data_IF_310918028823
#
_entry.id   IF_310918028823
#
_cell.length_a   1.000
_cell.length_b   1.000
_cell.length_c   1.000
_cell.angle_alpha   90.00
_cell.angle_beta   90.00
_cell.angle_gamma   90.00
#
_symmetry.space_group_name_H-M   'P 1'
#
loop_
_entity.id
_entity.type
_entity.pdbx_description
1 polymer ?
#
# COMPACT_ATOMS: atom_id res chain seq x y z
N UNK A 1 -37.32 -27.15 44.64
CA UNK A 1 -37.19 -26.64 45.51
C UNK A 1 -35.69 -26.84 45.92
N UNK A 2 -34.86 -26.00 45.15
CA UNK A 2 -32.94 -25.58 45.41
C UNK A 2 -32.95 -24.56 44.32
N UNK A 3 -32.93 -22.99 44.95
CA UNK A 3 -32.52 -21.99 44.69
C UNK A 3 -30.65 -21.87 44.80
N UNK A 4 -30.31 -21.99 43.25
CA UNK A 4 -29.11 -21.55 42.94
C UNK A 4 -28.87 -19.65 42.81
N UNK A 5 -27.83 -19.38 43.77
CA UNK A 5 -28.01 -17.72 43.66
C UNK A 5 -26.85 -17.81 42.72
N UNK A 6 -26.78 -16.63 42.04
CA UNK A 6 -25.69 -15.93 40.91
C UNK A 6 -24.75 -15.03 41.70
N UNK A 7 -23.67 -15.18 42.24
CA UNK A 7 -22.39 -14.06 42.29
C UNK A 7 -22.09 -13.38 41.60
N UNK A 8 -22.67 -12.08 41.53
CA UNK A 8 -21.69 -11.18 40.76
C UNK A 8 -20.60 -10.82 41.40
N UNK A 9 -19.39 -11.28 41.09
CA UNK A 9 -18.35 -10.66 41.02
C UNK A 9 -18.23 -9.10 40.42
N UNK A 10 -17.84 -8.27 41.01
CA UNK A 10 -17.88 -6.73 40.91
C UNK A 10 -16.45 -6.64 40.95
N UNK A 11 -15.78 -6.48 39.86
CA UNK A 11 -14.42 -6.13 39.85
C UNK A 11 -14.39 -4.79 40.01
N UNK A 12 -14.14 -3.88 41.19
CA UNK A 12 -13.64 -2.68 41.65
C UNK A 12 -11.89 -2.21 40.87
N UNK A 13 -11.91 -1.32 39.65
CA UNK A 13 -10.55 -0.90 39.58
C UNK A 13 -10.53 0.02 40.24
N UNK A 14 -9.43 -0.34 41.30
CA UNK A 14 -8.94 0.82 41.96
C UNK A 14 -7.99 1.58 41.14
N UNK A 15 -8.16 2.57 41.15
CA UNK A 15 -7.18 3.91 39.88
C UNK A 15 -6.00 4.43 41.52
N UNK A 16 -5.50 3.17 41.57
CA UNK A 16 -3.77 4.06 42.51
C UNK A 16 -3.18 5.20 41.37
N UNK A 17 -3.85 6.45 42.03
CA UNK A 17 -2.72 7.78 41.73
C UNK A 17 -1.72 7.91 42.47
N UNK A 18 -0.43 7.15 41.72
CA UNK A 18 0.64 7.17 42.51
C UNK A 18 1.45 8.91 41.95
N UNK A 19 1.00 9.85 43.05
CA UNK A 19 2.22 10.81 43.04
C UNK A 19 3.33 11.11 43.04
N UNK A 20 3.95 11.47 41.73
CA UNK A 20 5.58 11.41 41.03
C UNK A 20 5.89 12.71 41.79
N UNK A 21 6.89 12.97 43.01
CA UNK A 21 7.19 13.96 43.36
C UNK A 21 7.70 14.85 42.51
N UNK A 22 7.67 15.80 41.81
CA UNK A 22 8.44 17.19 40.81
C UNK A 22 9.79 17.38 41.82
N UNK A 23 10.82 17.03 41.03
CA UNK A 23 12.21 17.39 41.27
C UNK A 23 12.80 17.05 39.72
N UNK A 24 12.41 17.37 38.63
CA UNK A 24 13.30 18.15 37.27
C UNK A 24 14.63 18.47 38.40
N UNK A 25 15.68 18.18 37.97
CA UNK A 25 16.80 19.14 37.48
C UNK A 25 17.25 20.42 36.93
N UNK A 26 17.16 21.33 37.70
CA UNK A 26 17.67 23.13 36.74
C UNK A 26 18.67 22.73 35.72
N UNK A 27 18.30 22.42 34.62
CA UNK A 27 19.27 22.26 33.45
C UNK A 27 19.44 24.07 33.33
N UNK A 28 20.47 24.35 33.60
CA UNK A 28 21.62 25.61 33.35
C UNK A 28 21.75 25.96 32.22
N UNK A 29 20.58 26.57 31.88
CA UNK A 29 20.37 27.32 30.40
C UNK A 29 21.83 28.12 30.01
N UNK A 30 22.80 26.97 29.54
CA UNK A 30 23.55 27.61 28.20
C UNK A 30 22.46 28.18 26.77
N UNK A 31 22.25 28.80 26.80
CA UNK A 31 21.47 30.09 25.43
C UNK A 31 22.51 30.08 24.61
N UNK A 32 23.30 28.77 23.96
CA UNK A 32 23.34 29.39 22.77
C UNK A 32 22.56 29.58 21.80
N UNK A 33 22.17 30.62 21.25
CA UNK A 33 21.24 30.89 20.11
C UNK A 33 21.53 29.70 18.88
N UNK A 34 21.35 28.66 18.66
CA UNK A 34 21.51 28.01 17.51
C UNK A 34 20.36 28.60 16.70
N UNK A 35 21.13 29.67 15.77
CA UNK A 35 19.77 29.86 14.96
C UNK A 35 19.47 28.98 13.88
N UNK A 36 18.08 28.33 14.15
CA UNK A 36 17.94 26.93 13.58
C UNK A 36 17.75 27.10 12.00
N UNK A 37 18.59 26.54 11.35
CA UNK A 37 18.67 27.25 9.85
C UNK A 37 17.07 26.71 9.63
N UNK A 38 16.38 27.81 8.77
CA UNK A 38 15.60 27.83 8.00
C UNK A 38 15.68 26.68 6.88
N UNK A 39 14.69 25.62 6.78
CA UNK A 39 14.84 24.77 5.83
C UNK A 39 14.46 25.14 4.51
N UNK A 40 14.82 25.53 3.46
CA UNK A 40 14.56 25.58 2.38
C UNK A 40 14.35 23.96 1.47
N UNK A 41 13.47 23.44 0.77
CA UNK A 41 12.83 22.56 0.16
C UNK A 41 14.04 22.66 -1.27
N UNK A 42 14.68 21.48 -1.78
CA UNK A 42 14.92 21.64 -3.27
C UNK A 42 13.40 21.51 -3.86
N UNK A 43 13.55 21.93 -4.97
CA UNK A 43 12.73 22.03 -6.14
C UNK A 43 12.56 20.51 -6.54
N UNK A 44 12.92 19.48 -6.74
CA UNK A 44 12.63 18.15 -7.14
C UNK A 44 12.52 18.05 -5.57
N UNK A 45 12.43 17.54 -4.40
CA UNK A 45 12.53 17.41 -3.15
C UNK A 45 10.44 16.88 -3.61
N UNK A 46 10.63 15.71 -2.52
CA UNK A 46 9.16 15.05 -2.03
C UNK A 46 8.84 14.82 -1.28
N UNK A 47 8.05 15.64 -0.72
CA UNK A 47 7.34 15.58 0.83
C UNK A 47 5.94 14.91 0.54
N UNK A 48 5.67 14.19 1.44
CA UNK A 48 4.49 13.16 0.96
C UNK A 48 3.97 12.51 2.18
N UNK A 49 2.94 12.23 1.79
CA UNK A 49 1.94 11.12 2.67
C UNK A 49 0.96 10.43 2.00
N UNK A 50 0.63 8.90 2.59
CA UNK A 50 0.29 8.41 2.14
C UNK A 50 -1.38 8.29 3.39
N UNK A 51 -2.45 8.17 1.95
CA UNK A 51 -4.06 8.41 2.51
C UNK A 51 -4.42 6.79 1.97
N UNK A 52 -4.36 5.63 3.11
CA UNK A 52 -4.84 4.45 3.22
C UNK A 52 -6.49 4.35 3.07
N UNK A 53 -6.70 3.14 2.61
CA UNK A 53 -8.38 3.25 2.07
C UNK A 53 -8.94 3.39 3.81
N UNK A 54 -8.13 3.24 4.94
CA UNK A 54 -8.93 3.64 6.21
C UNK A 54 -9.49 5.20 6.26
N UNK A 55 -8.96 6.04 5.40
CA UNK A 55 -8.62 7.54 5.64
C UNK A 55 -9.45 8.13 4.58
N UNK A 56 -10.16 7.13 4.20
CA UNK A 56 -10.78 7.61 2.48
C UNK A 56 -12.01 8.28 3.19
N UNK A 57 -12.77 9.97 2.42
CA UNK A 57 -14.04 9.86 2.79
C UNK A 57 -14.77 8.96 2.05
N UNK A 58 -16.05 8.75 3.12
CA UNK A 58 -17.01 7.81 2.90
C UNK A 58 -18.03 8.18 1.27
N UNK A 59 -17.84 7.98 0.84
CA UNK A 59 -18.55 8.16 -0.79
C UNK A 59 -19.93 7.36 -0.05
N UNK A 60 -20.55 6.90 0.53
CA UNK A 60 -22.00 6.07 0.54
C UNK A 60 -22.66 7.77 1.46
N UNK A 61 -21.91 8.81 1.70
CA UNK A 61 -22.68 10.04 1.75
C UNK A 61 -23.08 11.02 0.72
N UNK A 62 -22.40 10.54 -0.49
CA UNK A 62 -22.86 11.76 -1.64
C UNK A 62 -21.61 12.67 -1.59
N UNK A 63 -21.77 12.72 -3.06
CA UNK A 63 -20.69 13.61 -3.82
C UNK A 63 -19.79 14.83 -3.36
N UNK A 64 -20.87 15.61 -2.36
CA UNK A 64 -21.23 16.67 -1.81
C UNK A 64 -20.21 16.45 -0.35
N UNK A 65 -20.55 15.95 -0.07
CA UNK A 65 -19.78 15.99 1.34
C UNK A 65 -18.31 15.11 1.56
N UNK A 66 -18.36 14.11 0.25
CA UNK A 66 -17.56 13.00 0.17
C UNK A 66 -15.98 14.37 -0.37
N UNK A 67 -16.66 15.45 -1.26
CA UNK A 67 -15.60 16.26 -1.56
C UNK A 67 -15.02 17.28 -0.73
N UNK A 68 -16.50 17.93 0.21
CA UNK A 68 -15.58 18.31 1.00
C UNK A 68 -15.00 18.24 2.35
N UNK A 69 -14.87 17.06 2.41
CA UNK A 69 -14.03 16.03 3.38
C UNK A 69 -12.83 15.71 2.53
N UNK A 70 -12.41 15.36 1.04
CA UNK A 70 -11.42 15.45 0.74
C UNK A 70 -10.33 16.60 0.19
N UNK A 71 -11.55 17.83 0.14
CA UNK A 71 -10.82 19.51 0.41
C UNK A 71 -10.63 19.63 1.18
N UNK A 72 -11.05 19.33 2.43
CA UNK A 72 -10.44 19.55 3.98
C UNK A 72 -9.03 18.81 4.47
N UNK A 73 -9.10 17.60 3.83
CA UNK A 73 -7.94 16.37 3.93
C UNK A 73 -6.85 17.12 3.33
N UNK A 74 -7.03 17.18 1.60
CA UNK A 74 -5.94 17.66 1.31
C UNK A 74 -5.65 19.22 1.11
N UNK A 75 -6.24 20.00 1.53
CA UNK A 75 -5.83 21.39 2.23
C UNK A 75 -4.61 21.52 3.23
N UNK A 76 -5.64 20.04 4.45
CA UNK A 76 -4.28 20.20 5.88
C UNK A 76 -3.12 19.71 4.84
N UNK A 77 -2.73 18.72 4.03
CA UNK A 77 -1.74 18.30 3.88
C UNK A 77 -0.82 19.67 2.94
N UNK A 78 -1.30 19.92 1.98
CA UNK A 78 -0.63 21.29 1.89
C UNK A 78 -0.08 22.29 2.37
N UNK A 79 -1.07 22.54 3.91
CA UNK A 79 -0.55 23.45 5.10
C UNK A 79 0.39 23.06 5.72
N UNK A 80 0.95 21.71 5.78
CA UNK A 80 1.59 20.61 6.61
C UNK A 80 3.05 21.10 5.59
N UNK A 81 2.76 21.57 4.57
CA UNK A 81 4.04 22.17 3.11
C UNK A 81 4.49 20.63 2.90
N UNK A 82 3.63 19.46 2.38
CA UNK A 82 3.97 18.43 1.60
C UNK A 82 3.35 19.02 0.24
N UNK A 83 3.44 18.12 -0.91
CA UNK A 83 3.50 18.38 -2.25
C UNK A 83 3.11 16.92 -3.12
N UNK A 84 2.66 16.10 -2.46
CA UNK A 84 2.62 14.78 -2.88
C UNK A 84 1.45 13.99 -1.93
N UNK A 85 0.66 13.39 -2.76
CA UNK A 85 -0.06 12.37 -1.46
C UNK A 85 -0.50 10.88 -2.39
N UNK A 86 0.22 9.95 -1.92
CA UNK A 86 -0.27 8.70 -2.00
C UNK A 86 -1.78 8.16 -1.50
N UNK A 87 -2.54 8.07 -2.77
CA UNK A 87 -4.21 7.68 -2.27
C UNK A 87 -4.60 6.22 -2.59
N UNK A 88 -4.52 5.51 -1.87
CA UNK A 88 -5.03 4.48 -1.53
C UNK A 88 -6.16 3.59 -2.43
N UNK A 89 -6.09 3.82 -4.10
CA UNK A 89 -7.27 3.62 -5.03
C UNK A 89 -7.65 1.95 -5.22
N UNK A 90 -6.74 1.03 -4.78
CA UNK A 90 -7.03 -0.18 -4.68
C UNK A 90 -6.02 -1.08 -3.98
N UNK A 91 -6.91 -1.13 -2.64
CA UNK A 91 -6.63 -1.99 -1.77
C UNK A 91 -6.55 -3.60 -1.37
N UNK A 92 -7.47 -3.97 -2.16
CA UNK A 92 -7.63 -5.59 -2.32
C UNK A 92 -8.35 -5.98 -3.73
N UNK A 93 -7.72 -5.82 -4.50
CA UNK A 93 -8.66 -6.34 -5.57
C UNK A 93 -10.01 -5.36 -5.83
N UNK A 94 -10.28 -4.22 -5.19
CA UNK A 94 -11.42 -3.62 -5.54
C UNK A 94 -10.87 -2.36 -5.89
N UNK A 95 -11.70 -1.39 -6.34
CA UNK A 95 -11.68 0.08 -6.59
C UNK A 95 -12.51 1.16 -6.43
N UNK A 96 -11.82 2.70 -5.87
CA UNK A 96 -12.81 3.10 -5.60
C UNK A 96 -12.95 3.92 -6.77
N UNK A 97 -13.35 3.65 -7.58
CA UNK A 97 -13.46 4.41 -9.03
C UNK A 97 -14.66 3.45 -10.17
N UNK A 98 -15.05 3.96 -11.35
CA UNK A 98 -15.81 2.79 -12.15
C UNK A 98 -14.31 2.05 -12.78
N UNK A 99 -14.69 1.23 -12.09
CA UNK A 99 -13.75 -0.14 -12.84
C UNK A 99 -14.48 -1.06 -13.39
N UNK A 100 -14.13 -1.78 -14.57
CA UNK A 100 -14.56 -2.73 -15.61
C UNK A 100 -13.86 -3.93 -15.01
N UNK A 101 -13.10 -3.80 -14.40
CA UNK A 101 -11.94 -5.00 -13.94
C UNK A 101 -12.55 -5.57 -12.02
N UNK A 102 -12.49 -4.47 -11.56
CA UNK A 102 -12.36 -4.69 -10.09
C UNK A 102 -13.99 -4.27 -9.56
N UNK A 103 -14.56 -4.60 -8.31
CA UNK A 103 -15.77 -4.33 -7.70
C UNK A 103 -15.31 -2.87 -6.74
N UNK A 104 -16.32 -2.27 -6.61
CA UNK A 104 -16.07 -1.22 -5.85
C UNK A 104 -15.78 -1.49 -4.74
N UNK A 105 -15.06 -0.97 -4.00
CA UNK A 105 -14.46 -0.86 -2.48
C UNK A 105 -15.05 -0.75 -1.52
N UNK A 106 -14.66 -2.10 -0.47
CA UNK A 106 -15.66 -1.93 0.99
C UNK A 106 -15.48 -0.50 1.68
N UNK A 107 -14.52 -0.06 1.84
CA UNK A 107 -13.72 0.68 2.70
C UNK A 107 -14.68 2.29 2.11
N UNK A 108 -14.60 2.48 1.26
CA UNK A 108 -15.04 4.01 0.66
C UNK A 108 -16.28 3.81 0.15
N UNK A 109 -16.54 3.49 -0.35
CA UNK A 109 -17.61 2.76 -1.66
C UNK A 109 -18.87 1.53 -1.09
N UNK A 110 -18.71 1.77 0.22
CA UNK A 110 -19.03 0.25 1.04
C UNK A 110 -19.27 -0.99 0.05
N UNK A 111 -19.13 -1.37 -0.97
CA UNK A 111 -18.88 -2.40 -1.80
C UNK A 111 -19.74 -2.19 -3.14
N UNK A 112 -20.25 -0.70 -3.00
CA UNK A 112 -21.29 -0.34 -4.70
C UNK A 112 -21.51 0.61 -5.39
N UNK A 113 -21.59 0.94 -6.23
CA UNK A 113 -21.85 2.01 -6.75
C UNK A 113 -22.18 3.41 -5.77
N UNK A 114 -21.76 4.37 -5.61
CA UNK A 114 -22.03 5.31 -4.96
C UNK A 114 -22.48 6.51 -5.70
N UNK A 115 -22.87 6.20 -6.78
CA UNK A 115 -23.33 7.16 -8.36
C UNK A 115 -22.22 8.30 -8.50
N UNK A 116 -21.36 8.47 -8.33
CA UNK A 116 -20.41 9.41 -8.96
C UNK A 116 -18.90 8.96 -8.67
N UNK A 117 -18.07 9.39 -8.88
CA UNK A 117 -16.46 8.99 -9.01
C UNK A 117 -15.94 9.19 -8.15
N UNK A 118 -15.14 8.39 -7.01
CA UNK A 118 -14.65 9.13 -6.08
C UNK A 118 -13.20 9.26 -6.66
N UNK A 119 -12.66 8.84 -7.25
CA UNK A 119 -11.32 9.04 -7.51
C UNK A 119 -11.15 10.12 -8.62
N UNK A 120 -11.85 10.54 -9.37
CA UNK A 120 -12.51 11.88 -9.93
C UNK A 120 -12.21 12.80 -8.92
N UNK A 121 -12.83 12.93 -8.28
CA UNK A 121 -13.62 14.18 -7.12
C UNK A 121 -12.09 14.02 -6.34
N UNK A 122 -11.18 13.10 -5.81
CA UNK A 122 -9.81 13.09 -5.28
C UNK A 122 -8.61 13.72 -6.07
N UNK A 123 -8.87 13.21 -7.64
CA UNK A 123 -7.41 14.09 -8.42
C UNK A 123 -7.89 15.72 -8.32
N UNK A 124 -9.10 16.15 -8.50
CA UNK A 124 -9.84 17.35 -8.56
C UNK A 124 -9.04 18.30 -7.22
N UNK A 125 -9.60 17.48 -6.16
CA UNK A 125 -9.17 18.60 -5.19
C UNK A 125 -7.54 18.22 -5.04
N UNK A 126 -7.30 18.00 -4.77
CA UNK A 126 -5.62 17.20 -4.46
C UNK A 126 -4.83 18.39 -5.72
N UNK A 127 -5.37 18.37 -6.51
CA UNK A 127 -4.41 19.59 -7.48
C UNK A 127 -5.07 20.97 -7.56
N UNK A 128 -6.22 21.48 -7.44
CA UNK A 128 -6.66 22.22 -6.51
C UNK A 128 -6.34 22.85 -5.30
N UNK A 129 -5.44 22.17 -4.43
CA UNK A 129 -4.10 22.16 -3.38
C UNK A 129 -2.91 21.97 -3.44
N UNK A 130 -2.75 22.11 -5.30
CA UNK A 130 -1.63 22.11 -5.28
C UNK A 130 -0.57 21.24 -5.45
N UNK A 131 -0.96 20.10 -4.69
CA UNK A 131 -0.80 18.36 -4.60
C UNK A 131 -0.80 17.64 -6.08
N UNK A 132 0.50 17.17 -5.70
CA UNK A 132 0.32 15.71 -6.66
C UNK A 132 -0.03 14.45 -6.27
N UNK A 133 -1.23 13.68 -6.79
CA UNK A 133 -1.77 12.76 -6.15
C UNK A 133 -0.84 11.38 -7.12
N UNK A 134 -0.46 10.18 -6.67
CA UNK A 134 -0.05 9.00 -7.33
C UNK A 134 -1.15 8.29 -6.75
N UNK A 135 -1.90 7.42 -7.70
CA UNK A 135 -2.66 6.48 -7.14
C UNK A 135 -1.80 5.07 -6.35
N UNK A 136 -2.26 5.02 -5.37
CA UNK A 136 -1.29 3.54 -4.83
C UNK A 136 -2.42 2.34 -4.90
N UNK A 137 -1.77 1.37 -5.50
CA UNK A 137 -2.11 -0.02 -5.32
C UNK A 137 -1.62 -1.15 -4.83
N UNK A 138 -2.55 -1.87 -3.97
CA UNK A 138 -1.90 -3.09 -3.72
C UNK A 138 -1.80 -3.87 -5.00
N UNK A 139 -0.86 -4.37 -5.34
CA UNK A 139 -0.73 -5.25 -6.56
C UNK A 139 -1.56 -6.48 -6.48
N UNK A 140 -1.09 -7.56 -5.34
CA UNK A 140 -1.41 -8.83 -5.23
C UNK A 140 -2.55 -9.23 -3.80
N UNK A 141 -2.70 -8.31 -3.27
CA UNK A 141 -3.55 -8.44 -2.17
C UNK A 141 -5.24 -8.67 -2.52
N UNK A 142 -5.31 -9.41 -2.51
CA UNK A 142 -6.90 -10.23 -3.02
C UNK A 142 -8.07 -9.93 -1.78
N UNK A 143 -7.57 -10.23 -0.20
CA UNK A 143 -8.85 -10.36 0.84
C UNK A 143 -7.77 -10.45 2.03
N UNK A 144 -8.36 -9.91 2.92
CA UNK A 144 -7.74 -10.16 4.29
C UNK A 144 -8.55 -11.16 5.12
N UNK A 145 -9.03 -12.04 4.30
CA UNK A 145 -10.14 -13.28 5.12
C UNK A 145 -9.42 -14.14 3.87
N UNK A 146 -9.55 -15.62 4.57
CA UNK A 146 -9.51 -16.54 3.80
C UNK A 146 -10.81 -17.25 2.92
N UNK A 147 -11.70 -16.57 3.05
CA UNK A 147 -13.13 -17.53 2.85
C UNK A 147 -13.59 -16.85 1.51
N UNK A 148 -13.19 -17.38 0.41
CA UNK A 148 -14.14 -17.57 -0.75
C UNK A 148 -15.06 -16.64 -1.05
N UNK A 149 -15.78 -17.20 -0.37
CA UNK A 149 -17.55 -16.78 -0.42
C UNK A 149 -17.41 -15.46 -0.11
N UNK A 150 -16.50 -14.88 0.58
CA UNK A 150 -17.12 -13.41 1.02
C UNK A 150 -16.52 -12.52 -0.22
N UNK A 151 -15.66 -13.06 -0.91
CA UNK A 151 -15.32 -11.84 -2.35
C UNK A 151 -16.54 -11.46 -2.93
N UNK A 152 -16.24 -10.62 -3.42
CA UNK A 152 -17.25 -9.48 -4.00
C UNK A 152 -17.83 -10.25 -5.67
N UNK A 153 -18.96 -10.47 -5.70
CA UNK A 153 -19.25 -10.81 -6.83
C UNK A 153 -19.27 -10.31 -8.13
N UNK A 154 -18.22 -10.24 -9.33
CA UNK A 154 -17.33 -9.56 -10.34
C UNK A 154 -15.89 -9.63 -9.47
N UNK A 155 -15.61 -9.92 -8.33
CA UNK A 155 -13.93 -10.34 -8.24
C UNK A 155 -13.24 -10.79 -8.94
N UNK A 156 -12.09 -10.42 -9.65
CA UNK A 156 -11.61 -11.29 -10.78
C UNK A 156 -11.40 -12.35 -10.08
N UNK A 157 -10.48 -12.50 -8.54
CA UNK A 157 -10.34 -13.36 -7.88
C UNK A 157 -10.78 -14.65 -8.22
N UNK A 158 -12.34 -14.73 -8.04
CA UNK A 158 -13.69 -15.64 -8.49
C UNK A 158 -13.34 -15.99 -9.47
N UNK A 159 -12.77 -15.96 -10.59
CA UNK A 159 -12.92 -16.28 -12.32
C UNK A 159 -11.56 -17.12 -12.39
N UNK A 160 -10.37 -16.84 -10.86
CA UNK A 160 -9.38 -17.87 -11.13
C UNK A 160 -8.80 -18.62 -10.03
N UNK A 161 -10.22 -18.83 -8.78
CA UNK A 161 -9.90 -19.69 -8.67
C UNK A 161 -9.73 -20.96 -9.07
N UNK A 162 -8.85 -21.95 -8.35
CA UNK A 162 -9.06 -23.28 -9.12
C UNK A 162 -7.33 -23.24 -9.93
N UNK A 163 -7.01 -22.10 -10.26
CA UNK A 163 -5.89 -21.70 -11.10
C UNK A 163 -4.95 -21.64 -10.19
N UNK A 164 -3.81 -21.62 -10.61
CA UNK A 164 -2.32 -20.98 -10.24
C UNK A 164 -1.72 -19.99 -9.89
N UNK A 165 -2.87 -18.81 -10.19
CA UNK A 165 -3.21 -17.18 -10.54
C UNK A 165 -3.88 -16.97 -8.78
N UNK A 166 -4.25 -17.77 -8.51
CA UNK A 166 -4.83 -17.52 -6.65
C UNK A 166 -4.36 -18.16 -5.23
N UNK A 167 -3.84 -17.83 -4.76
CA UNK A 167 -3.17 -18.25 -3.39
C UNK A 167 -3.92 -18.50 -2.18
N UNK A 168 -4.33 -19.39 -1.74
CA UNK A 168 -5.15 -18.90 -0.80
C UNK A 168 -4.40 -19.43 0.57
N UNK A 169 -4.15 -18.77 1.12
CA UNK A 169 -3.64 -18.98 2.87
C UNK A 169 -4.76 -18.51 3.81
N UNK A 170 -4.59 -18.70 5.24
CA UNK A 170 -5.24 -19.01 6.67
C UNK A 170 -5.35 -17.58 6.80
N UNK A 171 -4.28 -16.38 6.21
CA UNK A 171 -4.49 -14.78 6.34
C UNK A 171 -4.88 -14.03 5.55
N UNK A 172 -5.51 -14.56 4.41
CA UNK A 172 -5.95 -13.81 3.35
C UNK A 172 -5.97 -14.72 1.65
N UNK A 173 -6.89 -14.18 1.05
CA UNK A 173 -6.46 -14.88 -0.43
C UNK A 173 -5.47 -13.58 -1.26
N UNK A 174 -4.82 -13.98 -1.91
CA UNK A 174 -3.64 -13.18 -2.72
C UNK A 174 -3.60 -13.55 -4.44
N UNK A 175 -3.09 -12.76 -5.19
CA UNK A 175 -3.11 -13.25 -6.55
C UNK A 175 -1.65 -13.83 -6.33
N UNK A 176 -0.84 -15.11 -7.38
CA UNK A 176 0.33 -15.04 -7.21
C UNK A 176 0.83 -14.37 -8.32
N UNK A 177 2.79 -13.53 -7.28
CA UNK A 177 3.31 -12.88 -8.26
C UNK A 177 3.90 -13.35 -9.27
N UNK A 178 4.32 -14.67 -9.67
CA UNK A 178 4.64 -15.58 -10.59
C UNK A 178 3.51 -15.55 -11.90
N UNK A 179 2.54 -15.53 -11.36
CA UNK A 179 1.12 -15.49 -13.14
C UNK A 179 1.12 -14.45 -13.86
N UNK A 180 1.53 -14.50 -15.11
CA UNK A 180 1.64 -13.67 -16.06
C UNK A 180 0.11 -13.20 -16.32
N UNK A 181 -0.71 -13.90 -15.97
CA UNK A 181 -2.52 -13.29 -15.99
C UNK A 181 -2.91 -12.75 -15.46
N UNK A 182 -1.97 -13.12 -13.90
CA UNK A 182 -2.02 -11.59 -12.94
C UNK A 182 -1.69 -10.49 -13.13
N UNK A 183 -0.15 -10.59 -13.71
CA UNK A 183 0.61 -9.15 -14.18
C UNK A 183 -0.44 -8.59 -15.51
N UNK A 184 -0.48 -9.46 -16.39
CA UNK A 184 -1.81 -8.57 -17.44
C UNK A 184 -3.02 -7.73 -16.70
N UNK A 185 -3.98 -8.64 -15.77
CA UNK A 185 -4.76 -7.98 -15.16
C UNK A 185 -4.23 -6.72 -14.32
N UNK A 186 -3.14 -6.78 -13.82
CA UNK A 186 -2.79 -5.80 -12.87
C UNK A 186 -2.61 -4.42 -13.37
N UNK A 187 -1.83 -4.77 -14.71
CA UNK A 187 -1.34 -3.66 -15.77
C UNK A 187 -2.66 -3.24 -16.90
N UNK A 188 -3.63 -4.20 -17.14
CA UNK A 188 -5.44 -3.57 -17.68
C UNK A 188 -5.63 -2.41 -16.43
N UNK A 189 -5.91 -2.79 -15.35
CA UNK A 189 -6.20 -2.11 -14.17
C UNK A 189 -5.16 -0.58 -14.10
N UNK A 190 -4.17 -0.79 -14.16
CA UNK A 190 -3.42 0.39 -14.09
C UNK A 190 -3.70 1.34 -15.39
N UNK A 191 -4.07 0.98 -16.22
CA UNK A 191 -3.79 1.36 -17.55
C UNK A 191 -5.72 2.05 -17.75
N UNK A 192 -6.85 1.17 -16.40
CA UNK A 192 -7.41 2.25 -16.68
C UNK A 192 -7.37 3.41 -15.73
N UNK A 193 -6.84 3.23 -14.84
CA UNK A 193 -6.55 4.76 -14.41
C UNK A 193 -5.60 5.40 -14.80
N UNK A 194 -4.66 5.37 -15.50
CA UNK A 194 -3.37 6.17 -16.46
C UNK A 194 -4.67 6.70 -17.91
N UNK A 195 -5.45 6.19 -18.13
CA UNK A 195 -6.66 6.31 -19.23
C UNK A 195 -7.80 7.41 -19.10
N UNK A 196 -8.32 7.01 -17.89
CA UNK A 196 -9.37 7.53 -17.08
C UNK A 196 -9.10 9.47 -16.00
N UNK A 197 -7.51 9.23 -15.63
CA UNK A 197 -7.37 10.14 -14.63
C UNK A 197 -6.30 10.72 -14.79
N UNK A 198 -5.96 12.11 -14.33
CA UNK A 198 -4.96 12.58 -14.33
C UNK A 198 -4.33 12.51 -13.26
N UNK A 199 -3.88 11.55 -13.02
CA UNK A 199 -2.89 10.67 -11.54
C UNK A 199 -1.46 11.22 -12.14
N UNK A 200 -0.32 11.97 -11.47
CA UNK A 200 1.19 12.20 -11.72
C UNK A 200 1.55 10.95 -11.22
N UNK A 201 1.47 9.82 -11.17
CA UNK A 201 2.03 8.67 -10.73
C UNK A 201 1.08 7.73 -10.27
N UNK A 202 1.86 6.21 -10.42
CA UNK A 202 1.52 4.69 -9.86
C UNK A 202 2.50 4.88 -8.58
N UNK A 203 1.80 4.17 -7.61
CA UNK A 203 2.08 3.95 -6.96
C UNK A 203 1.98 2.81 -5.95
N UNK A 204 3.11 1.51 -5.62
CA UNK A 204 2.87 0.13 -5.44
C UNK A 204 3.39 -0.04 -3.57
N UNK A 205 2.92 -0.80 -2.77
CA UNK A 205 3.40 -0.75 -1.49
C UNK A 205 4.28 -2.47 -1.46
N UNK A 206 4.49 -3.19 -0.16
CA UNK A 206 5.46 -4.34 0.06
C UNK A 206 4.36 -5.18 -0.23
N UNK A 207 3.70 -5.81 -0.35
CA UNK A 207 2.80 -7.11 -0.68
C UNK A 207 3.02 -7.40 -2.05
N UNK A 208 4.30 -8.20 -1.98
CA UNK A 208 4.84 -9.17 -2.84
C UNK A 208 4.01 -10.64 -2.47
N UNK A 209 5.33 -11.73 -2.38
CA UNK A 209 5.19 -12.96 -2.35
C UNK A 209 4.51 -12.98 -0.48
N UNK A 210 3.34 -13.73 -0.60
CA UNK A 210 2.58 -13.70 0.77
C UNK A 210 3.19 -14.60 1.96
N UNK A 211 3.97 -15.70 1.16
CA UNK A 211 4.64 -16.89 1.78
C UNK A 211 6.29 -17.40 1.06
N UNK A 212 6.61 -18.20 1.65
CA UNK A 212 7.89 -18.87 1.48
C UNK A 212 7.42 -20.28 1.08
N UNK A 213 6.16 -20.74 1.37
CA UNK A 213 6.00 -21.73 0.97
C UNK A 213 6.29 -22.58 -0.87
N UNK A 214 6.78 -23.21 -0.72
CA UNK A 214 7.32 -23.83 -2.40
C UNK A 214 6.23 -24.17 -3.15
N UNK A 215 5.14 -24.87 -2.27
CA UNK A 215 3.59 -25.38 -2.93
C UNK A 215 2.96 -24.30 -4.09
N UNK A 216 2.89 -23.05 -3.23
CA UNK A 216 1.95 -21.83 -3.98
C UNK A 216 2.17 -21.49 -5.52
N UNK A 217 3.27 -21.97 -6.07
CA UNK A 217 3.58 -21.07 -7.09
C UNK A 217 4.29 -22.54 -7.95
N UNK A 218 4.18 -23.87 -7.97
CA UNK A 218 4.74 -24.87 -8.09
C UNK A 218 4.64 -25.00 -9.35
N UNK A 219 3.87 -25.12 -10.18
CA UNK A 219 3.08 -25.59 -11.55
C UNK A 219 3.53 -24.69 -12.66
N UNK A 220 3.98 -23.42 -11.94
CA UNK A 220 4.60 -21.97 -13.13
C UNK A 220 6.38 -22.22 -12.89
N UNK A 221 6.83 -22.74 -11.85
CA UNK A 221 8.02 -23.15 -11.42
C UNK A 221 8.53 -24.15 -12.48
N UNK A 222 7.78 -25.13 -12.48
CA UNK A 222 7.92 -26.49 -13.21
C UNK A 222 7.98 -26.15 -14.55
N UNK A 223 6.89 -25.35 -14.83
CA UNK A 223 6.92 -25.04 -16.32
C UNK A 223 8.09 -24.13 -16.72
N UNK A 224 8.46 -23.45 -16.15
CA UNK A 224 9.62 -22.80 -16.29
C UNK A 224 10.84 -23.54 -16.45
N UNK A 225 10.92 -24.54 -15.43
CA UNK A 225 12.15 -25.86 -16.04
C UNK A 225 12.01 -26.40 -16.69
N UNK A 226 10.62 -26.72 -17.50
CA UNK A 226 10.42 -27.74 -18.44
C UNK A 226 10.68 -26.92 -19.90
N UNK A 227 10.53 -25.52 -19.43
CA UNK A 227 10.89 -24.45 -20.60
C UNK A 227 12.45 -24.46 -20.78
N UNK A 228 13.28 -25.18 -20.26
CA UNK A 228 14.73 -24.78 -20.18
C UNK A 228 15.01 -24.20 -19.10
N UNK A 229 14.41 -23.78 -18.35
CA UNK A 229 14.90 -22.58 -16.98
C UNK A 229 15.99 -23.05 -16.40
N UNK A 230 17.14 -22.34 -15.87
CA UNK A 230 18.43 -23.28 -15.14
C UNK A 230 18.18 -22.81 -13.80
N UNK A 231 17.41 -21.46 -13.22
CA UNK A 231 17.19 -20.72 -11.74
C UNK A 231 16.79 -21.37 -11.11
N UNK A 232 17.24 -21.63 -9.80
CA UNK A 232 16.61 -21.96 -8.38
C UNK A 232 15.16 -21.19 -8.38
N UNK A 233 14.46 -22.07 -7.34
CA UNK A 233 13.42 -21.53 -7.28
C UNK A 233 13.13 -19.71 -6.22
N UNK A 234 13.72 -19.41 -5.74
CA UNK A 234 14.06 -18.55 -5.24
C UNK A 234 14.24 -17.12 -5.97
N UNK A 235 15.48 -17.39 -6.88
CA UNK A 235 15.83 -16.66 -7.79
C UNK A 235 14.85 -16.63 -8.93
N UNK A 236 14.13 -17.20 -9.26
CA UNK A 236 13.24 -16.91 -10.39
C UNK A 236 12.09 -16.80 -9.71
N UNK A 237 11.80 -16.60 -8.30
CA UNK A 237 10.40 -15.74 -7.58
C UNK A 237 11.42 -14.57 -7.86
N UNK A 238 12.52 -14.21 -7.71
CA UNK A 238 12.67 -12.21 -7.54
C UNK A 238 12.56 -12.24 -9.17
N UNK A 239 13.01 -12.73 -10.11
CA UNK A 239 12.85 -12.59 -11.35
C UNK A 239 11.79 -12.39 -11.95
N UNK A 240 10.68 -13.01 -11.06
CA UNK A 240 9.22 -12.99 -11.69
C UNK A 240 8.88 -11.29 -11.13
N UNK A 241 9.02 -11.00 -9.72
CA UNK A 241 8.64 -10.07 -8.93
C UNK A 241 9.25 -9.16 -9.72
N UNK A 242 10.69 -8.61 -10.33
CA UNK A 242 10.90 -8.01 -10.97
C UNK A 242 10.94 -7.83 -12.06
N UNK A 243 10.45 -8.58 -13.10
CA UNK A 243 10.00 -8.15 -14.48
C UNK A 243 8.33 -7.84 -14.19
N UNK A 244 7.38 -8.17 -13.23
CA UNK A 244 6.45 -7.10 -12.68
C UNK A 244 6.55 -6.02 -12.76
N UNK A 245 7.43 -5.22 -12.11
CA UNK A 245 7.81 -3.94 -11.55
C UNK A 245 8.47 -3.56 -13.03
N UNK A 246 9.34 -4.00 -13.51
CA UNK A 246 9.55 -3.23 -15.17
C UNK A 246 8.48 -3.38 -15.68
N UNK A 247 7.99 -4.18 -16.34
CA UNK A 247 6.87 -4.25 -16.74
C UNK A 247 5.62 -2.84 -16.67
N UNK A 248 5.66 -2.64 -15.34
CA UNK A 248 4.74 -1.50 -14.29
C UNK A 248 5.16 -0.14 -14.79
N UNK A 249 6.14 -0.19 -14.65
CA UNK A 249 7.06 0.98 -14.71
C UNK A 249 7.51 1.39 -16.10
N UNK A 250 7.44 0.35 -17.68
CA UNK A 250 7.39 0.61 -19.08
C UNK A 250 6.13 0.99 -19.66
N UNK A 251 4.82 0.30 -18.37
CA UNK A 251 3.63 0.88 -18.63
C UNK A 251 3.39 2.19 -18.18
N UNK A 252 3.80 2.74 -17.08
CA UNK A 252 3.96 4.22 -16.74
C UNK A 252 4.54 5.18 -17.79
N UNK A 253 5.40 4.95 -17.80
CA UNK A 253 6.66 5.81 -18.83
C UNK A 253 5.87 6.07 -20.27
N UNK A 254 4.84 4.89 -20.61
CA UNK A 254 4.43 4.93 -22.15
C UNK A 254 3.43 6.06 -22.09
N UNK A 255 2.65 6.81 -20.54
CA UNK A 255 1.46 7.80 -20.92
C UNK A 255 2.03 8.87 -20.52
N UNK A 256 3.96 9.14 -20.54
CA UNK A 256 5.05 10.34 -20.03
C UNK A 256 5.42 10.19 -19.55
N UNK A 257 6.97 10.95 -20.08
CA UNK A 257 7.98 10.82 -19.22
C UNK A 257 8.01 11.69 -17.58
N UNK A 258 7.06 12.33 -17.62
CA UNK A 258 6.70 13.28 -16.46
C UNK A 258 5.85 12.19 -15.17
N UNK A 259 4.92 10.94 -16.01
CA UNK A 259 4.49 10.32 -14.83
C UNK A 259 5.20 9.30 -14.34
N UNK A 260 5.00 9.15 -12.49
CA UNK A 260 5.97 8.49 -11.69
C UNK A 260 5.53 7.49 -11.66
N UNK A 261 6.33 6.56 -11.42
CA UNK A 261 6.11 4.90 -10.90
C UNK A 261 7.00 4.89 -9.60
N UNK A 262 6.62 4.53 -8.63
CA UNK A 262 7.39 4.29 -7.25
C UNK A 262 6.82 3.47 -6.51
N UNK A 263 7.80 2.88 -5.88
CA UNK A 263 7.59 1.32 -5.10
C UNK A 263 8.02 1.74 -3.19
N UNK A 264 7.32 1.47 -2.16
CA UNK A 264 7.41 1.12 -1.15
C UNK A 264 7.92 -0.07 -0.48
N UNK A 265 8.73 -0.35 -0.63
CA UNK A 265 9.19 -2.25 -0.15
C UNK A 265 9.07 -1.88 1.36
N UNK A 266 9.32 -3.42 2.05
CA UNK A 266 9.87 -3.36 3.36
C UNK A 266 10.82 -2.58 3.51
N UNK A 267 11.07 -2.05 5.14
CA UNK A 267 12.39 -1.54 5.81
C UNK A 267 13.26 -2.64 5.70
N UNK A 268 12.76 -3.83 5.53
CA UNK A 268 13.94 -4.73 6.00
C UNK A 268 14.49 -5.33 4.48
N UNK A 269 15.88 -5.01 4.33
CA UNK A 269 16.33 -5.99 3.00
C UNK A 269 16.59 -7.00 2.63
N UNK A 270 16.53 -8.00 3.93
CA UNK A 270 16.71 -9.42 4.47
C UNK A 270 15.33 -9.71 4.06
N UNK A 271 14.35 -9.15 4.11
CA UNK A 271 13.04 -9.61 4.21
C UNK A 271 12.61 -9.36 2.55
N UNK A 272 12.68 -8.25 2.47
CA UNK A 272 12.29 -7.66 0.73
C UNK A 272 13.40 -9.29 -0.51
N UNK A 273 14.13 -9.82 0.02
CA UNK A 273 15.14 -10.75 -0.65
C UNK A 273 14.60 -11.80 -0.69
N UNK A 274 14.70 -12.16 0.85
CA UNK A 274 14.29 -13.68 0.97
C UNK A 274 13.05 -14.05 1.53
N UNK A 275 11.79 -13.02 1.67
CA UNK A 275 10.71 -13.30 2.09
C UNK A 275 9.66 -12.79 1.14
N UNK A 276 10.07 -11.63 0.49
CA UNK A 276 8.81 -11.36 -0.89
C UNK A 276 9.49 -11.17 -1.64
N UNK A 277 10.62 -11.70 -2.18
CA UNK A 277 11.06 -11.73 -3.45
C UNK A 277 11.44 -10.59 -4.16
N UNK A 278 11.51 -9.32 -3.69
CA UNK A 278 11.60 -8.67 -4.07
C UNK A 278 12.97 -8.32 -3.85
N UNK A 279 13.73 -7.84 -5.18
CA UNK A 279 14.91 -7.97 -5.10
C UNK A 279 14.88 -5.81 -5.00
N UNK A 280 15.06 -5.21 -4.47
CA UNK A 280 15.08 -4.10 -4.16
C UNK A 280 16.91 -2.98 -5.02
N UNK A 281 17.55 -4.14 -4.16
CA UNK A 281 19.10 -3.37 -5.15
C UNK A 281 19.25 -3.39 -6.76
N UNK A 282 18.64 -4.16 -7.37
CA UNK A 282 18.62 -4.63 -8.43
C UNK A 282 17.71 -2.65 -9.16
N UNK A 283 16.58 -2.99 -8.37
CA UNK A 283 15.56 -2.01 -8.77
C UNK A 283 16.36 -0.26 -8.36
N UNK A 284 17.05 -0.59 -7.63
CA UNK A 284 17.69 0.73 -7.25
C UNK A 284 18.72 1.40 -8.11
N UNK A 285 19.04 0.05 -8.20
CA UNK A 285 21.01 0.03 -9.07
C UNK A 285 21.12 0.64 -11.08
N UNK A 286 20.08 -0.16 -10.52
CA UNK A 286 19.45 0.13 -12.48
C UNK A 286 17.97 0.47 -13.03
N UNK A 287 18.24 1.52 -14.30
CA UNK A 287 17.23 1.96 -14.73
C UNK A 287 16.15 0.99 -14.88
N UNK A 288 14.51 1.10 -15.00
CA UNK A 288 13.42 0.34 -16.02
C UNK A 288 12.75 0.00 -14.65
N UNK A 289 12.82 0.44 -13.44
CA UNK A 289 12.15 -0.55 -12.06
C UNK A 289 10.68 0.47 -11.75
N UNK A 290 11.62 1.76 -11.49
CA UNK A 290 11.21 2.59 -11.02
C UNK A 290 11.53 4.06 -11.04
N UNK A 291 11.01 5.12 -10.29
CA UNK A 291 11.80 6.27 -10.32
C UNK A 291 12.21 6.33 -9.38
N UNK A 292 11.75 5.70 -8.33
CA UNK A 292 11.95 5.96 -6.85
C UNK A 292 11.29 4.93 -5.84
N UNK A 293 12.21 4.46 -4.66
CA UNK A 293 12.01 3.87 -3.93
C UNK A 293 11.71 4.19 -2.41
N UNK A 294 10.83 4.38 -1.50
CA UNK A 294 10.34 4.54 -0.11
C UNK A 294 10.27 3.47 0.42
N UNK A 295 11.53 3.11 1.43
CA UNK A 295 11.26 1.74 1.82
C UNK A 295 10.61 2.35 3.43
N UNK A 296 9.89 1.22 3.45
CA UNK A 296 8.78 1.23 5.26
C UNK A 296 9.38 1.42 5.84
N UNK A 297 10.04 2.43 6.61
CA UNK A 297 11.41 2.36 7.84
C UNK A 297 10.02 2.41 9.02
N UNK A 298 9.35 1.57 9.98
CA UNK A 298 8.50 2.16 11.18
C UNK A 298 9.25 1.52 12.27
N UNK A 299 10.64 1.47 12.11
CA UNK A 299 11.37 1.52 13.34
C UNK A 299 12.36 2.58 13.68
N UNK A 300 12.63 3.11 14.84
CA UNK A 300 13.33 3.93 15.02
C UNK A 300 14.97 3.83 15.26
N UNK A 301 16.27 4.51 16.02
CA UNK A 301 17.29 4.24 15.64
C UNK A 301 17.57 3.17 17.01
N UNK A 302 16.49 3.31 18.15
CA UNK A 302 16.88 2.25 19.08
C UNK A 302 16.74 0.73 19.16
N UNK A 303 16.36 0.68 17.09
CA UNK A 303 15.39 -0.79 17.25
C UNK A 303 16.79 -1.40 16.87
N UNK A 304 16.91 -2.87 17.93
CA UNK A 304 17.93 -3.72 17.75
C UNK A 304 18.09 -4.52 17.18
N UNK A 305 16.84 -5.05 16.25
CA UNK A 305 16.91 -5.70 15.42
C UNK A 305 16.92 -5.20 14.11
N UNK A 306 16.61 -4.09 14.09
CA UNK A 306 16.00 -3.56 12.54
C UNK A 306 16.75 -1.80 12.86
N UNK A 307 17.92 -1.59 13.22
CA UNK A 307 18.39 0.15 12.92
C UNK A 307 18.15 0.69 12.33
N UNK A 308 17.73 1.96 12.35
CA UNK A 308 17.10 3.15 11.22
C UNK A 308 18.67 3.05 9.82
N UNK A 309 19.86 3.00 10.90
CA UNK A 309 21.23 3.10 10.03
C UNK A 309 21.41 2.19 9.55
N UNK A 310 21.02 1.11 9.55
CA UNK A 310 21.21 -0.39 8.66
C UNK A 310 20.12 -0.17 7.79
N UNK A 311 19.08 0.87 7.43
CA UNK A 311 18.11 0.31 6.25
C UNK A 311 18.51 1.59 5.34
#
# INVERSE_FOLDING_TARGET
MKRLSACIVLFCLLCSCARIPAKLPEQTSNSTTETSAVYTPKPDEIRAVWISCYELPDAAQGEEKFRERAEEMFNNVADMKLNTVFVHVRAFADAVYPSKLFPWSKYSCKGSDPGFDPLKVMVECAHKSGLKIHAWINPFRVSSSDNIDSLPQGSPAKKLIGTDSVIQLKNGIYFDPASTDVHALIYDGVREILDGYEVDGIHIDDYFYPTRDESIDRAEYEAYVSGGGDKGLNEWRRDSVSAFAAGLYSLVKSYGSDKIFSISPAGNIDGNENTLFADVELWLSTPGYADYIIPQVYFGFENQSLPFEKT
#
